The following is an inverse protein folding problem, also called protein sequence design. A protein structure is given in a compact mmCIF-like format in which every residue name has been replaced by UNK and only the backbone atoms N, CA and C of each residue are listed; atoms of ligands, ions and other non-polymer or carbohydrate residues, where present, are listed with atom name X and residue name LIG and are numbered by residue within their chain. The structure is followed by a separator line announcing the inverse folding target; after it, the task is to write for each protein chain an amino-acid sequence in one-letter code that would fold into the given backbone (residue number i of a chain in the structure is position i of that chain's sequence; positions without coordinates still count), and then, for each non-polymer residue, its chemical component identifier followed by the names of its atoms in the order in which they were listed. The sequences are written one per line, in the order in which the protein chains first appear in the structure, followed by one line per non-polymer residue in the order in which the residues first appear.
data_IF_827882964987
#
_entry.id   IF_827882964987
#
_cell.length_a   1.000
_cell.length_b   1.000
_cell.length_c   1.000
_cell.angle_alpha   90.00
_cell.angle_beta   90.00
_cell.angle_gamma   90.00
#
_symmetry.space_group_name_H-M   'P 1'
#
loop_
_entity.id
_entity.type
_entity.pdbx_description
1 polymer ?
#
# COMPACT_ATOMS: atom_id res chain seq x y z
N UNK A 1 12.14 -11.97 -15.86
CA UNK A 1 10.84 -13.00 -16.45
C UNK A 1 10.30 -12.36 -14.55
N UNK A 2 9.49 -11.14 -14.26
CA UNK A 2 8.14 -11.14 -13.36
C UNK A 2 7.42 -11.60 -13.34
N UNK A 3 7.00 -12.54 -12.08
CA UNK A 3 5.84 -13.16 -12.32
C UNK A 3 4.40 -12.53 -11.52
N UNK A 4 3.43 -12.86 -12.53
CA UNK A 4 1.78 -12.78 -12.11
C UNK A 4 1.54 -12.74 -10.98
N UNK A 5 1.09 -11.13 -10.84
CA UNK A 5 0.40 -11.12 -9.64
C UNK A 5 -1.62 -10.87 -9.94
N UNK A 6 -2.15 -10.96 -8.76
CA UNK A 6 -4.15 -11.01 -9.26
C UNK A 6 -4.32 -10.15 -9.99
N UNK A 7 -3.62 -8.57 -9.45
CA UNK A 7 -3.94 -7.10 -10.42
C UNK A 7 -2.42 -7.02 -11.29
N UNK A 8 -1.64 -7.34 -11.65
CA UNK A 8 -1.13 -7.15 -12.55
C UNK A 8 -1.62 -8.10 -14.36
N UNK A 9 -2.80 -8.99 -13.53
CA UNK A 9 -3.27 -9.05 -15.16
C UNK A 9 -3.58 -8.23 -15.77
N UNK A 10 -3.97 -7.24 -15.28
CA UNK A 10 -4.05 -6.38 -16.33
C UNK A 10 -2.70 -5.41 -17.01
N UNK A 11 -1.63 -5.25 -16.40
CA UNK A 11 -1.28 -4.54 -17.26
C UNK A 11 -0.19 -5.37 -17.68
N UNK A 12 -0.23 -6.94 -18.23
CA UNK A 12 -0.03 -7.88 -19.17
C UNK A 12 -0.98 -8.61 -19.89
N UNK A 13 -2.42 -8.53 -19.47
CA UNK A 13 -2.80 -9.13 -20.32
C UNK A 13 -3.45 -8.24 -21.32
N UNK A 14 -3.94 -7.03 -20.72
CA UNK A 14 -4.16 -5.67 -21.94
C UNK A 14 -3.02 -5.18 -23.28
N UNK A 15 -1.61 -5.30 -23.21
CA UNK A 15 -0.99 -5.33 -23.91
C UNK A 15 -1.38 -7.09 -25.12
N UNK A 16 -1.55 -7.97 -24.12
CA UNK A 16 -1.49 -8.95 -24.93
C UNK A 16 -3.00 -9.20 -26.05
N UNK A 17 -3.83 -8.55 -25.24
CA UNK A 17 -5.59 -8.07 -26.15
C UNK A 17 -5.01 -7.52 -26.81
N UNK A 18 -4.52 -6.38 -27.08
CA UNK A 18 -4.30 -5.17 -28.01
C UNK A 18 -3.20 -5.56 -29.33
N UNK A 19 -2.30 -6.49 -28.79
CA UNK A 19 -1.94 -7.27 -29.89
C UNK A 19 -2.58 -8.24 -31.02
N UNK A 20 -3.62 -9.02 -29.91
CA UNK A 20 -4.76 -9.40 -30.56
C UNK A 20 -5.00 -9.02 -31.18
N UNK A 21 -5.99 -8.37 -30.86
CA UNK A 21 -6.93 -6.69 -32.08
C UNK A 21 -6.52 -6.43 -32.81
N UNK A 22 -4.75 -5.80 -33.02
CA UNK A 22 -4.35 -5.63 -33.68
C UNK A 22 -3.79 -6.77 -34.97
N UNK A 23 -3.98 -7.94 -35.01
CA UNK A 23 -3.81 -9.16 -35.54
C UNK A 23 -5.02 -9.39 -36.03
N UNK A 24 -6.51 -9.09 -35.41
CA UNK A 24 -7.46 -9.39 -36.00
C UNK A 24 -8.07 -8.35 -37.29
N UNK A 25 -7.60 -6.89 -36.33
CA UNK A 25 -7.61 -5.27 -37.72
C UNK A 25 -6.77 -5.82 -39.24
N UNK A 26 -5.87 -6.88 -39.23
CA UNK A 26 -4.77 -6.90 -39.60
C UNK A 26 -5.21 -8.15 -40.54
N UNK A 27 -5.97 -9.02 -39.96
CA UNK A 27 -7.06 -10.37 -40.90
C UNK A 27 -8.05 -10.19 -41.34
N UNK A 28 -8.63 -9.10 -40.70
CA UNK A 28 -9.81 -8.75 -41.67
C UNK A 28 -10.48 -8.02 -42.37
N UNK A 29 -11.23 -7.77 -43.23
CA UNK A 29 -11.53 -7.50 -44.50
C UNK A 29 -12.43 -5.94 -44.45
N UNK A 30 -12.37 -5.01 -45.33
CA UNK A 30 -13.02 -3.81 -44.65
C UNK A 30 -15.03 -3.69 -44.46
N UNK A 31 -15.10 -4.05 -43.28
CA UNK A 31 -16.18 -4.45 -42.96
C UNK A 31 -16.53 -3.47 -41.68
N UNK A 32 -17.70 -4.51 -40.80
CA UNK A 32 -17.87 -3.89 -39.40
C UNK A 32 -17.69 -4.48 -38.35
N UNK A 33 -17.17 -5.70 -38.84
CA UNK A 33 -15.94 -6.95 -37.87
C UNK A 33 -14.72 -5.71 -37.28
N UNK A 34 -13.66 -4.67 -38.58
CA UNK A 34 -12.87 -4.42 -38.11
C UNK A 34 -13.15 -2.45 -37.55
N UNK A 35 -14.55 -2.30 -38.00
CA UNK A 35 -14.37 -1.08 -37.32
C UNK A 35 -14.92 -1.18 -35.91
N UNK A 36 -15.45 -2.90 -35.49
CA UNK A 36 -15.67 -2.84 -33.90
C UNK A 36 -14.51 -2.96 -33.23
N UNK A 37 -13.29 -3.86 -34.27
CA UNK A 37 -12.10 -4.49 -33.66
C UNK A 37 -11.02 -3.24 -33.74
N UNK A 38 -11.33 -1.98 -34.28
CA UNK A 38 -10.17 -0.62 -34.20
C UNK A 38 -11.28 0.20 -33.21
N UNK A 39 -12.37 0.43 -33.26
CA UNK A 39 -13.13 0.69 -31.89
C UNK A 39 -12.43 -0.11 -30.51
N UNK A 40 -12.31 -0.93 -30.29
CA UNK A 40 -11.74 -1.55 -29.48
C UNK A 40 -10.53 -1.63 -28.67
N UNK A 41 -10.04 -1.30 -29.95
CA UNK A 41 -8.30 -1.11 -29.86
C UNK A 41 -8.35 -0.08 -29.22
N UNK A 42 -8.65 1.08 -29.86
CA UNK A 42 -8.57 2.52 -29.46
C UNK A 42 -9.39 2.87 -27.87
N UNK A 43 -10.55 2.18 -27.32
CA UNK A 43 -10.74 2.21 -26.06
C UNK A 43 -9.69 1.73 -25.06
N UNK A 44 -9.33 0.42 -25.10
CA UNK A 44 -8.50 -0.51 -24.85
C UNK A 44 -6.66 0.30 -24.71
N UNK A 45 -6.48 0.89 -25.76
CA UNK A 45 -5.07 1.78 -25.48
C UNK A 45 -5.21 2.88 -25.02
N UNK A 46 -6.26 3.89 -25.01
CA UNK A 46 -6.61 4.99 -24.27
C UNK A 46 -6.75 4.66 -22.80
N UNK A 47 -7.53 3.58 -22.61
CA UNK A 47 -7.65 2.98 -20.58
C UNK A 47 -5.63 2.48 -20.48
N UNK A 48 -5.30 1.47 -21.46
CA UNK A 48 -3.71 1.08 -21.06
C UNK A 48 -3.59 2.69 -20.56
N UNK A 49 -2.97 3.22 -21.35
CA UNK A 49 -2.08 4.67 -21.43
C UNK A 49 -2.43 5.40 -20.15
N UNK A 50 -3.98 5.72 -19.85
CA UNK A 50 -4.06 6.37 -18.90
C UNK A 50 -4.09 5.41 -17.64
N UNK A 51 -4.54 4.93 -17.74
CA UNK A 51 -4.09 4.10 -16.11
C UNK A 51 -2.29 3.54 -15.95
N UNK A 52 -1.43 3.56 -16.81
CA UNK A 52 -0.11 2.87 -16.25
C UNK A 52 0.70 4.28 -16.17
N UNK A 53 0.41 5.35 -16.68
CA UNK A 53 1.06 6.49 -16.54
C UNK A 53 0.26 7.06 -15.48
N UNK A 54 -1.16 6.84 -15.09
CA UNK A 54 -1.16 7.44 -13.82
C UNK A 54 -0.57 6.70 -12.51
N UNK A 55 -0.20 5.42 -13.14
CA UNK A 55 1.15 4.24 -11.56
C UNK A 55 2.26 5.22 -12.09
N UNK A 56 2.40 5.24 -13.37
CA UNK A 56 3.99 5.67 -13.22
C UNK A 56 3.99 7.05 -12.83
N UNK A 57 2.87 8.29 -12.62
CA UNK A 57 2.92 9.39 -11.86
C UNK A 57 2.91 9.18 -10.31
N UNK A 58 2.17 8.13 -10.16
CA UNK A 58 1.97 8.39 -8.42
C UNK A 58 3.32 7.54 -8.14
N UNK A 59 3.81 6.73 -8.49
CA UNK A 59 5.30 6.65 -8.07
C UNK A 59 6.56 7.03 -8.31
N UNK A 60 6.50 7.81 -9.06
CA UNK A 60 7.36 9.13 -9.79
C UNK A 60 7.38 10.43 -8.90
N UNK A 61 5.91 10.77 -8.44
CA UNK A 61 5.68 12.24 -7.87
C UNK A 61 5.27 11.73 -6.25
N UNK A 62 5.08 10.37 -5.63
CA UNK A 62 5.05 10.58 -4.49
C UNK A 62 6.43 10.85 -3.99
N UNK A 63 7.00 11.25 -3.06
CA UNK A 63 8.28 11.60 -2.26
C UNK A 63 8.45 10.74 -1.06
N UNK A 64 9.51 9.68 -1.00
CA UNK A 64 9.85 9.24 0.22
C UNK A 64 9.74 9.67 1.19
N UNK A 65 8.92 9.37 2.31
CA UNK A 65 8.55 10.02 3.38
C UNK A 65 9.54 9.02 4.42
N UNK A 66 10.08 9.74 5.63
CA UNK A 66 10.33 9.21 6.56
C UNK A 66 9.12 8.57 7.66
N UNK A 67 9.26 7.46 8.13
CA UNK A 67 8.23 7.16 9.09
C UNK A 67 7.88 7.66 10.55
N UNK A 68 9.24 8.27 10.82
CA UNK A 68 8.64 9.21 12.03
C UNK A 68 7.70 10.67 11.86
N UNK A 69 8.27 10.92 10.52
CA UNK A 69 7.55 12.23 10.13
C UNK A 69 6.31 12.08 8.99
N UNK A 70 5.69 10.70 8.78
CA UNK A 70 4.79 10.77 7.50
C UNK A 70 3.94 11.25 7.64
N UNK A 71 3.02 11.97 6.66
CA UNK A 71 2.00 12.34 6.74
C UNK A 71 1.02 11.21 6.86
N UNK A 72 -0.41 11.70 7.45
CA UNK A 72 -1.17 10.34 7.46
C UNK A 72 -2.10 10.72 5.70
N UNK A 73 -1.92 9.36 5.28
CA UNK A 73 -2.57 9.39 4.38
C UNK A 73 -1.35 8.62 3.30
N UNK A 74 -1.83 8.53 2.11
CA UNK A 74 -0.89 8.11 1.31
C UNK A 74 0.28 8.56 0.68
N UNK A 75 1.25 7.75 1.29
CA UNK A 75 2.62 8.36 1.09
C UNK A 75 3.55 6.66 0.93
N UNK A 76 4.66 7.20 0.55
CA UNK A 76 5.90 6.40 -0.02
C UNK A 76 6.62 6.06 1.35
N UNK A 77 7.01 4.73 1.49
CA UNK A 77 8.19 4.28 2.53
C UNK A 77 9.05 3.50 2.20
N UNK A 78 10.33 3.40 2.54
CA UNK A 78 11.48 2.88 2.13
C UNK A 78 12.25 2.20 3.54
N UNK A 79 12.51 1.07 3.76
CA UNK A 79 13.04 0.81 5.00
C UNK A 79 13.53 -0.58 4.72
N UNK A 80 14.06 -1.29 5.47
CA UNK A 80 14.63 -2.73 5.81
C UNK A 80 13.57 -3.75 6.76
N UNK A 81 12.83 -4.52 5.80
CA UNK A 81 12.01 -5.81 6.25
C UNK A 81 12.13 -6.13 7.66
N UNK A 82 11.92 -6.60 8.42
CA UNK A 82 11.75 -7.11 10.35
C UNK A 82 10.30 -7.92 9.94
N UNK A 83 11.27 -9.13 10.88
CA UNK A 83 9.88 -9.65 11.64
C UNK A 83 9.08 -9.14 12.35
N UNK A 84 7.46 -9.26 11.88
CA UNK A 84 6.69 -9.01 13.44
C UNK A 84 7.06 -9.74 14.36
N UNK A 85 6.94 -9.35 15.82
CA UNK A 85 7.07 -10.17 16.76
C UNK A 85 6.10 -11.48 17.10
N UNK A 86 6.40 -12.30 17.65
CA UNK A 86 5.21 -13.06 18.20
C UNK A 86 3.79 -13.79 16.58
N UNK A 87 4.52 -13.64 15.77
CA UNK A 87 3.94 -14.23 14.16
C UNK A 87 4.87 -14.84 13.33
N UNK A 88 5.89 -15.37 13.67
CA UNK A 88 6.28 -15.84 12.46
C UNK A 88 6.65 -16.66 11.50
N UNK A 89 6.15 -16.26 10.68
CA UNK A 89 5.96 -16.87 8.99
C UNK A 89 7.36 -17.88 8.56
N UNK A 90 7.06 -18.85 8.20
CA UNK A 90 7.73 -19.99 7.67
C UNK A 90 7.31 -20.46 6.21
N UNK A 91 8.29 -20.44 5.10
CA UNK A 91 8.02 -20.71 3.83
C UNK A 91 7.61 -22.43 3.59
N UNK A 92 6.53 -23.17 3.00
CA UNK A 92 5.73 -24.15 3.32
C UNK A 92 6.29 -24.97 2.30
N UNK A 93 8.11 -24.81 1.31
CA UNK A 93 8.84 -25.52 0.75
C UNK A 93 9.99 -25.83 1.46
N UNK A 94 10.29 -25.35 1.67
CA UNK A 94 11.68 -25.56 3.20
C UNK A 94 11.73 -25.09 4.38
N UNK A 95 10.80 -24.58 4.72
CA UNK A 95 10.82 -24.09 6.29
C UNK A 95 11.59 -23.29 6.73
N UNK A 96 12.05 -22.60 5.86
CA UNK A 96 12.97 -21.18 6.05
C UNK A 96 11.83 -20.07 6.91
N UNK A 97 12.72 -19.00 7.69
CA UNK A 97 11.96 -17.79 7.68
C UNK A 97 11.76 -17.20 6.74
N UNK A 98 10.17 -16.39 6.51
CA UNK A 98 10.41 -15.18 5.56
C UNK A 98 8.80 -14.76 6.08
N UNK A 99 9.25 -13.39 5.73
CA UNK A 99 8.12 -12.29 5.66
C UNK A 99 7.11 -11.71 5.29
N UNK A 100 6.68 -12.57 3.79
CA UNK A 100 6.04 -12.61 2.71
C UNK A 100 6.39 -14.09 2.07
N UNK A 101 5.50 -14.52 1.56
CA UNK A 101 5.25 -15.41 -0.04
C UNK A 101 4.66 -16.19 -0.80
N UNK A 102 4.65 -15.82 -2.00
CA UNK A 102 4.13 -16.61 -2.75
C UNK A 102 4.63 -18.18 -3.10
N UNK A 103 3.33 -18.94 -3.32
CA UNK A 103 4.17 -19.88 -3.84
C UNK A 103 3.22 -20.73 -4.97
N UNK A 104 3.84 -21.03 -5.66
CA UNK A 104 3.18 -21.33 -7.24
C UNK A 104 3.61 -23.01 -7.81
N UNK A 105 3.10 -23.98 -7.23
CA UNK A 105 3.12 -25.28 -7.63
C UNK A 105 2.30 -25.87 -8.72
N UNK A 106 3.96 -26.92 -9.64
CA UNK A 106 3.21 -27.12 -11.06
C UNK A 106 3.56 -28.21 -11.13
N UNK A 107 2.70 -29.10 -11.84
CA UNK A 107 3.28 -30.65 -11.98
C UNK A 107 4.01 -30.77 -13.38
N UNK A 108 4.19 -31.52 -13.59
CA UNK A 108 4.65 -32.11 -15.12
C UNK A 108 3.70 -33.16 -15.42
N UNK A 109 3.15 -33.22 -16.30
CA UNK A 109 2.07 -33.87 -17.60
C UNK A 109 2.60 -34.84 -17.86
N UNK A 110 2.33 -35.95 -18.44
CA UNK A 110 3.19 -36.84 -19.73
C UNK A 110 2.82 -36.46 -21.22
N UNK A 111 2.49 -35.38 -21.13
CA UNK A 111 2.77 -34.35 -22.29
C UNK A 111 4.10 -33.53 -21.84
N UNK A 112 4.70 -33.85 -20.79
CA UNK A 112 5.67 -33.02 -20.64
C UNK A 112 5.82 -31.68 -20.33
N UNK A 113 4.56 -31.26 -20.22
CA UNK A 113 4.44 -29.69 -20.00
C UNK A 113 4.15 -29.67 -18.62
N UNK A 114 4.45 -28.46 -17.77
CA UNK A 114 4.24 -27.86 -16.91
C UNK A 114 3.06 -27.68 -16.24
N UNK A 115 1.75 -27.70 -15.78
CA UNK A 115 0.29 -27.21 -15.27
C UNK A 115 0.27 -26.53 -14.48
N UNK A 116 0.03 -25.61 -13.73
CA UNK A 116 -0.33 -25.07 -12.71
C UNK A 116 -1.01 -25.96 -12.15
N UNK A 117 -0.72 -26.56 -10.44
CA UNK A 117 -1.60 -27.00 -9.64
C UNK A 117 -2.54 -26.45 -8.82
N UNK A 118 -1.39 -25.35 -7.84
CA UNK A 118 -2.21 -25.23 -6.98
C UNK A 118 -1.22 -23.30 -7.00
N UNK A 119 -2.14 -22.30 -6.14
CA UNK A 119 -0.99 -21.39 -5.91
C UNK A 119 -1.78 -20.48 -4.65
N UNK A 120 -0.48 -20.33 -3.79
CA UNK A 120 -1.20 -19.77 -2.11
C UNK A 120 -0.22 -18.34 -2.09
N UNK A 121 -0.15 -17.62 -1.41
CA UNK A 121 0.08 -17.11 -0.84
C UNK A 121 -0.12 -16.42 0.26
N UNK A 122 0.35 -15.48 1.37
CA UNK A 122 0.70 -15.17 2.67
C UNK A 122 0.06 -13.68 2.87
N UNK A 123 -0.71 -13.75 3.91
CA UNK A 123 -1.22 -12.45 4.40
C UNK A 123 -0.44 -11.56 5.49
N UNK A 124 0.61 -12.61 6.06
CA UNK A 124 1.15 -12.10 7.37
C UNK A 124 1.61 -10.78 6.95
N UNK A 125 1.65 -10.04 7.92
CA UNK A 125 1.78 -8.50 8.09
C UNK A 125 3.60 -8.71 8.54
N UNK A 126 4.07 -7.64 8.39
CA UNK A 126 5.82 -7.48 8.67
C UNK A 126 6.48 -6.16 9.23
N UNK A 127 7.19 -5.72 9.35
CA UNK A 127 7.63 -4.69 10.17
C UNK A 127 8.59 -4.10 9.39
N UNK A 128 8.55 -2.32 8.74
CA UNK A 128 9.46 -2.04 8.36
C UNK A 128 10.04 -0.67 9.09
N UNK A 129 11.71 -0.71 8.90
CA UNK A 129 12.26 0.01 9.49
C UNK A 129 12.81 0.64 8.60
N UNK A 130 12.74 2.20 8.66
CA UNK A 130 13.90 3.31 7.98
C UNK A 130 14.92 3.94 8.75
N UNK A 131 15.11 3.43 9.89
CA UNK A 131 16.32 3.92 10.55
C UNK A 131 15.50 5.27 11.85
N UNK A 132 14.32 5.53 10.97
CA UNK A 132 13.59 6.44 11.65
C UNK A 132 12.57 6.23 13.19
N UNK A 133 11.88 5.32 12.15
CA UNK A 133 10.71 4.60 13.13
C UNK A 133 10.46 3.00 12.51
N UNK A 134 9.11 2.53 13.27
CA UNK A 134 8.75 1.31 12.92
C UNK A 134 7.49 1.41 12.65
N UNK A 135 6.93 0.39 10.76
CA UNK A 135 5.90 1.06 10.45
C UNK A 135 5.35 -0.90 10.31
N UNK A 136 3.99 -1.60 10.65
CA UNK A 136 3.59 -2.43 10.46
C UNK A 136 2.96 -2.17 8.89
N UNK A 137 3.54 -2.92 7.82
CA UNK A 137 2.73 -3.22 6.62
C UNK A 137 2.19 -4.51 6.74
N UNK A 138 0.56 -4.16 6.72
CA UNK A 138 -0.34 -5.18 5.78
C UNK A 138 -0.62 -5.41 4.52
N UNK A 139 -0.08 -6.88 4.16
CA UNK A 139 -0.12 -6.48 2.65
C UNK A 139 -1.33 -7.18 1.77
N UNK A 140 -2.27 -7.18 3.08
CA UNK A 140 -3.05 -7.67 2.22
C UNK A 140 -4.26 -6.48 0.79
N UNK A 141 -4.63 -7.04 -0.42
CA UNK A 141 -4.88 -6.12 -1.16
C UNK A 141 -3.57 -5.42 -2.17
N UNK A 142 -2.60 -5.78 -1.43
CA UNK A 142 -1.46 -5.01 -2.47
C UNK A 142 -1.14 -5.56 -3.65
N UNK A 143 -0.16 -5.31 -4.51
CA UNK A 143 0.60 -5.04 -5.64
C UNK A 143 1.79 -5.49 -5.15
N UNK A 144 2.11 -7.10 -4.98
CA UNK A 144 3.37 -7.48 -4.15
C UNK A 144 4.32 -8.00 -5.90
N UNK A 145 5.52 -7.17 -5.77
CA UNK A 145 6.61 -6.76 -6.93
C UNK A 145 7.74 -7.54 -6.47
N UNK A 146 8.01 -8.91 -6.12
CA UNK A 146 9.26 -9.13 -5.26
C UNK A 146 10.00 -10.00 -6.75
N UNK A 147 11.32 -9.59 -6.38
CA UNK A 147 12.46 -10.22 -6.87
C UNK A 147 13.04 -11.33 -6.76
N UNK A 148 13.74 -11.63 -5.19
CA UNK A 148 13.29 -12.65 -4.72
C UNK A 148 12.37 -13.67 -5.42
N UNK A 149 13.36 -15.57 -5.95
CA UNK A 149 12.72 -16.22 -6.48
C UNK A 149 13.48 -17.25 -6.64
N UNK A 150 12.85 -18.44 -5.63
CA UNK A 150 13.61 -19.27 -5.75
C UNK A 150 12.48 -20.74 -6.61
N UNK A 151 13.18 -21.25 -7.35
CA UNK A 151 12.52 -22.91 -7.96
C UNK A 151 13.14 -24.06 -7.57
N UNK A 152 12.34 -24.85 -7.01
CA UNK A 152 13.05 -26.20 -6.92
C UNK A 152 12.15 -27.40 -7.37
N UNK A 153 12.85 -28.40 -7.67
CA UNK A 153 12.01 -29.39 -8.41
C UNK A 153 12.43 -31.00 -7.83
N UNK A 154 11.06 -31.67 -7.54
CA UNK A 154 10.82 -32.81 -6.40
C UNK A 154 10.00 -33.74 -7.33
N UNK A 155 10.92 -34.46 -8.19
CA UNK A 155 10.21 -35.65 -9.22
C UNK A 155 9.40 -34.89 -10.52
N UNK A 156 8.28 -34.80 -10.25
CA UNK A 156 7.28 -34.17 -11.26
C UNK A 156 6.71 -33.53 -10.42
N UNK A 157 6.95 -32.65 -9.52
CA UNK A 157 6.37 -31.14 -9.06
C UNK A 157 6.71 -30.15 -9.00
N UNK A 158 7.28 -29.16 -9.16
CA UNK A 158 7.83 -27.91 -9.47
C UNK A 158 7.31 -27.06 -8.40
N UNK A 159 8.62 -26.42 -7.84
CA UNK A 159 7.82 -25.22 -7.25
C UNK A 159 8.62 -23.87 -7.31
N UNK A 160 7.79 -22.96 -7.46
CA UNK A 160 8.42 -21.47 -7.69
C UNK A 160 8.15 -21.18 -6.54
N UNK A 161 8.89 -20.15 -5.86
CA UNK A 161 8.39 -19.14 -4.19
C UNK A 161 9.37 -18.19 -4.87
N UNK A 162 8.17 -17.37 -4.52
CA UNK A 162 8.80 -15.21 -4.40
C UNK A 162 8.69 -14.99 -2.80
N UNK A 163 9.20 -14.26 -2.73
CA UNK A 163 9.40 -14.21 -0.82
C UNK A 163 10.35 -13.25 -0.35
N UNK A 164 10.09 -12.03 0.65
CA UNK A 164 10.84 -11.43 1.24
C UNK A 164 11.39 -11.80 2.59
N UNK A 165 12.74 -11.61 3.18
CA UNK A 165 13.34 -12.10 3.90
C UNK A 165 13.36 -11.33 4.90
N UNK A 166 13.91 -11.33 5.93
CA UNK A 166 14.17 -10.34 7.09
C UNK A 166 15.71 -9.77 6.49
N UNK A 167 15.53 -8.17 6.48
CA UNK A 167 17.02 -7.10 5.91
C UNK A 167 16.41 -6.79 4.66
N UNK A 168 15.50 -7.48 3.67
CA UNK A 168 15.30 -7.21 2.24
C UNK A 168 14.99 -5.51 2.73
N UNK A 169 15.28 -4.91 1.44
CA UNK A 169 14.92 -3.40 1.15
C UNK A 169 13.98 -3.72 0.79
N UNK A 170 12.80 -3.04 1.54
CA UNK A 170 11.70 -2.80 1.05
C UNK A 170 11.17 -1.29 0.93
N UNK A 171 10.06 -1.45 -0.58
CA UNK A 171 9.34 -0.14 -0.91
C UNK A 171 8.28 -0.68 -0.17
N UNK A 172 7.35 0.54 -0.18
CA UNK A 172 6.13 0.63 0.40
C UNK A 172 5.10 2.00 -0.12
N UNK A 173 3.88 1.53 -0.71
CA UNK A 173 3.66 2.66 -1.40
C UNK A 173 2.33 2.12 -0.86
N UNK A 174 1.22 3.26 -0.10
CA UNK A 174 0.29 2.37 0.33
C UNK A 174 -0.45 4.25 1.06
N UNK A 175 -1.20 3.73 2.05
CA UNK A 175 -2.14 4.50 3.18
C UNK A 175 -1.37 3.77 4.52
N UNK A 176 -0.80 5.42 5.09
CA UNK A 176 -0.03 5.24 6.27
C UNK A 176 -1.19 5.95 7.49
N UNK A 177 -1.15 5.11 8.09
CA UNK A 177 -2.06 5.36 9.60
C UNK A 177 -1.47 5.17 10.69
N UNK A 178 -1.53 6.18 11.93
CA UNK A 178 -0.84 5.94 12.76
C UNK A 178 -2.46 5.96 14.11
N UNK A 179 -1.64 4.85 14.41
CA UNK A 179 -3.33 4.15 15.50
C UNK A 179 -3.09 4.81 17.00
N UNK A 180 -4.28 5.61 17.34
CA UNK A 180 -3.81 6.79 18.85
C UNK A 180 -4.69 7.91 18.44
N UNK A 181 -3.95 8.69 17.95
CA UNK A 181 -3.60 9.70 17.56
C UNK A 181 -5.06 10.76 17.33
N UNK A 182 -5.97 10.77 18.63
CA UNK A 182 -6.84 11.49 18.39
C UNK A 182 -6.09 13.29 18.66
N UNK A 183 -6.59 14.31 17.64
CA UNK A 183 -6.11 15.52 18.00
C UNK A 183 -5.68 15.88 19.35
N UNK A 184 -4.17 16.20 19.57
CA UNK A 184 -3.97 16.39 20.58
C UNK A 184 -4.16 17.27 21.24
N UNK A 185 -4.96 19.05 21.07
CA UNK A 185 -5.42 19.83 21.37
C UNK A 185 -6.80 19.56 21.92
N UNK A 186 -7.47 18.86 21.21
CA UNK A 186 -9.19 18.75 21.39
C UNK A 186 -9.65 18.11 22.24
N UNK A 187 -8.31 16.95 22.83
CA UNK A 187 -8.47 15.70 23.58
C UNK A 187 -7.99 16.23 24.87
N UNK A 188 -6.97 17.23 24.89
CA UNK A 188 -6.11 17.61 25.67
C UNK A 188 -7.57 18.84 26.49
N UNK A 189 -8.40 19.70 26.12
CA UNK A 189 -9.09 20.45 26.92
C UNK A 189 -10.59 19.74 27.10
N UNK A 190 -11.11 18.75 26.62
CA UNK A 190 -12.09 17.82 27.42
C UNK A 190 -11.46 17.19 28.37
N UNK A 191 -10.37 16.53 28.50
CA UNK A 191 -9.72 15.85 29.68
C UNK A 191 -9.52 17.27 30.84
N UNK A 192 -8.47 18.24 30.52
CA UNK A 192 -8.67 18.98 31.47
C UNK A 192 -10.43 19.27 32.45
N UNK A 193 -11.39 19.20 31.38
CA UNK A 193 -12.43 19.12 31.86
C UNK A 193 -13.40 18.75 32.78
N UNK A 194 -13.01 17.37 32.29
CA UNK A 194 -13.62 16.30 32.77
C UNK A 194 -13.02 16.02 34.19
N UNK A 195 -11.42 16.39 34.34
CA UNK A 195 -10.47 16.56 35.82
C UNK A 195 -10.84 17.31 36.89
N UNK A 196 -11.04 18.82 35.97
CA UNK A 196 -11.89 19.33 36.66
C UNK A 196 -12.91 18.82 37.80
N UNK A 197 -13.88 18.83 36.73
CA UNK A 197 -15.28 18.23 37.14
C UNK A 197 -15.42 17.03 38.36
N UNK A 198 -14.22 15.86 38.13
CA UNK A 198 -14.35 15.17 39.08
C UNK A 198 -13.67 15.51 40.30
N UNK A 199 -12.47 16.74 40.41
CA UNK A 199 -12.49 17.19 41.93
C UNK A 199 -13.50 17.98 42.52
N UNK A 200 -14.39 18.68 41.44
CA UNK A 200 -15.40 19.56 41.96
C UNK A 200 -16.94 18.62 42.61
N UNK A 201 -16.84 16.94 42.31
CA UNK A 201 -17.03 16.05 42.73
C UNK A 201 -16.71 15.82 44.25
N UNK A 202 -15.99 15.83 44.58
CA UNK A 202 -14.72 15.59 45.99
C UNK A 202 -14.28 16.80 45.98
N UNK A 203 -15.23 17.86 47.05
CA UNK A 203 -15.47 19.16 47.77
C UNK A 203 -14.11 19.19 48.42
N UNK A 204 -14.46 17.98 49.64
CA UNK A 204 -13.58 18.14 50.76
C UNK A 204 -12.07 17.60 50.18
N UNK A 205 -11.63 16.97 49.11
CA UNK A 205 -10.50 16.77 49.00
C UNK A 205 -10.41 17.92 47.97
N UNK A 206 -10.67 18.78 47.27
CA UNK A 206 -10.34 19.77 46.74
C UNK A 206 -9.84 20.92 47.36
N UNK A 207 -11.16 21.03 48.47
CA UNK A 207 -10.63 22.15 49.76
C UNK A 207 -9.07 21.98 50.08
N UNK A 208 -9.05 20.48 50.53
CA UNK A 208 -7.95 19.80 51.36
C UNK A 208 -6.63 20.74 50.70
N UNK A 209 -6.55 20.36 49.20
CA UNK A 209 -5.70 20.26 48.14
C UNK A 209 -5.44 21.85 47.95
N UNK A 210 -6.47 22.76 47.75
CA UNK A 210 -6.28 24.49 47.71
C UNK A 210 -6.76 25.09 48.38
N UNK A 211 -7.14 25.26 49.11
CA UNK A 211 -7.94 26.06 50.03
C UNK A 211 -6.37 26.90 51.27
N UNK A 212 -5.66 27.61 50.42
CA UNK A 212 -4.63 27.99 51.47
C UNK A 212 -4.84 28.75 52.51
N UNK A 213 -5.89 29.55 52.50
CA UNK A 213 -6.42 30.38 53.55
C UNK A 213 -7.05 30.14 54.60
N UNK A 214 -7.82 28.98 54.20
CA UNK A 214 -8.37 27.84 55.45
C UNK A 214 -10.10 28.58 55.52
N UNK A 215 -11.11 29.14 54.65
CA UNK A 215 -12.06 29.63 54.63
C UNK A 215 -12.88 29.18 54.35
N UNK A 216 -12.89 27.73 53.84
CA UNK A 216 -13.54 26.62 53.21
C UNK A 216 -14.69 26.83 52.39
N UNK A 217 -13.83 28.19 51.15
CA UNK A 217 -14.27 28.33 50.01
C UNK A 217 -13.05 28.52 49.18
N UNK A 218 -13.10 28.24 47.69
CA UNK A 218 -12.08 28.73 46.97
C UNK A 218 -12.07 29.88 46.11
N UNK A 219 -11.24 30.74 46.36
CA UNK A 219 -11.09 32.07 45.83
C UNK A 219 -10.62 32.05 44.34
N UNK A 220 -10.50 33.07 43.50
CA UNK A 220 -10.07 33.12 42.09
C UNK A 220 -8.74 32.82 41.99
N UNK A 221 -7.80 32.84 42.98
CA UNK A 221 -6.25 32.46 42.53
C UNK A 221 -6.31 31.15 43.01
N UNK A 222 -6.94 30.58 43.99
CA UNK A 222 -6.97 29.10 44.27
C UNK A 222 -7.90 28.20 43.46
N UNK A 223 -8.54 29.04 42.66
CA UNK A 223 -9.22 28.09 41.62
C UNK A 223 -8.28 28.38 40.33
N UNK A 224 -7.73 29.26 40.13
CA UNK A 224 -6.28 29.47 38.85
C UNK A 224 -5.15 28.04 39.17
N UNK A 225 -4.48 27.94 40.36
CA UNK A 225 -3.78 26.93 40.76
C UNK A 225 -4.22 25.40 40.43
N UNK A 226 -5.78 25.61 40.60
CA UNK A 226 -6.25 23.90 40.81
C UNK A 226 -6.51 23.23 39.44
N UNK A 227 -6.79 25.16 38.40
CA UNK A 227 -6.66 24.58 36.87
C UNK A 227 -5.41 24.60 36.25
N UNK A 228 -4.55 25.34 36.92
CA UNK A 228 -2.89 24.97 36.35
C UNK A 228 -2.59 23.54 36.92
N UNK A 229 -2.85 23.11 37.97
CA UNK A 229 -2.15 21.40 38.25
C UNK A 229 -2.91 20.67 37.60
N UNK A 230 -4.65 21.24 37.35
CA UNK A 230 -4.89 19.70 36.33
C UNK A 230 -4.57 20.11 35.17
N UNK A 231 -4.04 21.10 34.05
CA UNK A 231 -3.26 21.10 33.66
C UNK A 231 -1.74 20.29 33.08
N UNK A 232 -1.27 20.32 34.02
CA UNK A 232 0.21 20.23 34.53
C UNK A 232 0.02 18.10 34.52
N UNK A 233 -1.35 18.09 35.36
CA UNK A 233 -1.55 16.50 35.01
C UNK A 233 -2.04 15.65 33.74
N UNK A 234 -2.93 16.24 33.22
CA UNK A 234 -3.19 15.91 31.84
C UNK A 234 -2.36 15.56 30.93
N UNK A 235 -0.87 17.13 30.68
CA UNK A 235 0.10 17.05 30.27
C UNK A 235 0.74 15.49 30.74
N UNK A 236 1.10 15.34 31.90
CA UNK A 236 1.92 14.07 32.57
C UNK A 236 1.40 13.15 31.88
N UNK A 237 -0.18 13.03 32.34
CA UNK A 237 -0.71 11.69 31.44
C UNK A 237 -0.96 11.32 30.34
N UNK A 238 -0.49 12.59 29.47
CA UNK A 238 -0.49 12.63 27.84
C UNK A 238 1.27 12.21 27.95
N UNK A 239 2.02 12.72 28.02
CA UNK A 239 3.75 12.37 28.34
C UNK A 239 3.65 10.73 28.46
N UNK A 240 3.38 10.29 29.60
CA UNK A 240 3.28 9.21 29.43
C UNK A 240 2.39 8.05 28.55
N UNK A 241 1.30 8.62 28.04
CA UNK A 241 0.77 7.52 27.14
C UNK A 241 1.22 8.11 25.40
N UNK A 242 1.92 9.19 25.37
CA UNK A 242 2.93 9.22 24.15
C UNK A 242 4.38 8.61 24.26
N UNK A 243 4.59 8.28 25.44
CA UNK A 243 5.63 7.09 25.72
C UNK A 243 5.37 5.90 25.37
N UNK A 244 3.98 5.83 25.33
CA UNK A 244 3.74 4.12 24.38
C UNK A 244 4.21 4.57 22.63
N UNK A 245 4.87 3.33 22.26
CA UNK A 245 5.21 3.57 20.94
C UNK A 245 3.98 3.93 19.92
N UNK A 246 3.72 4.77 19.23
CA UNK A 246 2.54 5.06 18.63
C UNK A 246 3.06 3.73 17.06
N UNK A 247 1.50 3.19 17.01
CA UNK A 247 1.83 1.92 16.07
C UNK A 247 1.63 2.63 14.52
N UNK A 248 2.64 2.95 13.92
CA UNK A 248 2.18 3.29 12.67
C UNK A 248 1.83 2.29 11.76
N UNK A 249 0.41 2.08 10.97
CA UNK A 249 0.37 0.71 10.32
C UNK A 249 0.44 1.62 8.31
N UNK A 250 0.99 0.62 7.60
CA UNK A 250 0.78 0.46 6.01
C UNK A 250 -0.10 -0.06 5.55
N UNK A 251 -1.08 0.36 4.85
CA UNK A 251 -2.46 -0.42 4.17
C UNK A 251 -2.95 -0.23 3.35
N UNK A 252 -3.89 -1.14 2.81
CA UNK A 252 -4.19 -0.45 1.15
C UNK A 252 -5.28 0.71 1.44
N UNK A 253 -4.99 1.90 0.33
CA UNK A 253 -5.59 2.61 0.22
C UNK A 253 -7.43 2.62 0.01
N UNK A 254 -7.85 3.77 0.51
CA UNK A 254 -9.36 3.93 -0.25
C UNK A 254 -9.53 4.23 -1.42
N UNK A 255 -10.84 4.09 -2.09
CA UNK A 255 -10.67 4.59 -3.53
C UNK A 255 -9.89 4.02 -4.40
N UNK A 256 -9.11 2.67 -4.32
CA UNK A 256 -8.67 1.97 -5.28
C UNK A 256 -7.08 2.70 -6.34
N UNK A 257 -6.63 3.42 -5.05
CA UNK A 257 -5.42 4.06 -5.43
C UNK A 257 -4.15 2.74 -5.24
N UNK A 258 -3.45 2.65 -6.16
CA UNK A 258 -2.48 1.84 -6.41
C UNK A 258 -1.78 1.27 -4.79
N UNK A 259 -2.01 0.21 -4.25
CA UNK A 259 -1.39 -0.26 -3.28
C UNK A 259 -0.11 -1.21 -3.30
N UNK A 260 1.33 -1.15 -3.29
CA UNK A 260 2.47 -1.52 -4.15
C UNK A 260 3.59 -1.71 -2.90
N UNK A 261 4.31 -2.82 -2.88
CA UNK A 261 4.93 -3.34 -1.86
C UNK A 261 6.11 -4.03 -3.12
N UNK A 262 7.25 -4.02 -3.11
CA UNK A 262 7.98 -4.38 -3.86
C UNK A 262 9.62 -4.34 -3.41
N UNK A 263 9.88 -4.86 -3.56
CA UNK A 263 12.18 -5.14 -3.31
C UNK A 263 12.33 -4.66 -4.33
N UNK A 264 12.22 -4.02 -4.84
CA UNK A 264 12.51 -3.20 -6.43
C UNK A 264 12.80 -1.87 -6.17
N UNK A 265 13.67 -1.34 -6.50
CA UNK A 265 14.10 0.20 -6.82
C UNK A 265 12.92 0.71 -7.88
N UNK A 266 11.92 2.18 -6.75
CA UNK A 266 10.51 2.66 -7.49
C UNK A 266 11.14 3.27 -8.80
N UNK A 267 12.50 3.87 -9.53
CA UNK A 267 12.82 4.56 -10.49
C UNK A 267 12.66 3.70 -11.40
N UNK A 268 12.84 1.91 -11.06
CA UNK A 268 12.96 0.79 -12.23
C UNK A 268 11.52 0.77 -12.55
N UNK A 269 10.54 0.60 -11.29
CA UNK A 269 9.11 0.12 -11.57
C UNK A 269 8.47 1.57 -12.39
N UNK A 270 8.65 3.09 -11.51
CA UNK A 270 8.11 3.78 -12.96
C UNK A 270 8.30 3.79 -14.28
N UNK A 271 9.84 3.46 -14.26
CA UNK A 271 9.93 3.44 -15.71
C UNK A 271 9.70 2.48 -16.40
N UNK A 272 9.39 0.98 -15.64
CA UNK A 272 8.82 0.33 -16.67
C UNK A 272 6.96 0.65 -16.74
N UNK A 273 6.16 0.73 -15.80
CA UNK A 273 4.82 1.88 -16.12
C UNK A 273 5.27 2.88 -17.71
N UNK A 274 6.05 3.64 -17.74
CA UNK A 274 6.26 4.83 -18.69
C UNK A 274 6.66 3.69 -19.73
N UNK A 275 7.24 2.99 -19.84
CA UNK A 275 7.64 2.18 -21.44
C UNK A 275 5.92 1.61 -21.42
N UNK A 276 5.20 0.94 -20.82
CA UNK A 276 4.34 0.59 -21.09
C UNK A 276 2.92 1.61 -21.38
N UNK A 277 2.93 2.95 -20.54
CA UNK A 277 2.10 4.13 -21.16
C UNK A 277 2.71 4.16 -22.62
N UNK A 278 3.52 4.43 -22.96
CA UNK A 278 4.46 4.66 -24.22
C UNK A 278 3.62 3.63 -25.28
N UNK A 279 3.93 1.91 -24.82
CA UNK A 279 3.27 1.63 -25.89
C UNK A 279 1.68 1.27 -25.66
N UNK A 280 1.03 1.20 -25.27
CA UNK A 280 -0.11 2.33 -24.90
C UNK A 280 -0.83 2.94 -26.22
N UNK A 281 -0.09 4.46 -25.93
CA UNK A 281 -0.22 5.16 -26.61
C UNK A 281 0.49 5.06 -28.41
N UNK A 282 1.59 4.31 -28.11
CA UNK A 282 1.68 3.99 -29.81
C UNK A 282 0.98 3.21 -30.49
N UNK A 283 0.01 2.05 -29.75
CA UNK A 283 -0.80 1.69 -30.01
C UNK A 283 -1.86 2.58 -30.70
N UNK A 284 -2.56 3.17 -29.44
CA UNK A 284 -3.41 4.29 -29.68
C UNK A 284 -3.11 5.25 -31.09
N UNK A 285 -2.18 5.56 -30.98
CA UNK A 285 -1.38 6.61 -32.30
C UNK A 285 -2.05 5.32 -33.97
N UNK A 286 -1.69 4.14 -33.53
CA UNK A 286 -1.30 3.54 -34.65
C UNK A 286 -3.35 3.27 -35.14
N UNK A 287 -3.98 2.96 -34.55
CA UNK A 287 -5.02 2.67 -34.42
C UNK A 287 -6.05 4.04 -34.84
N UNK A 288 -5.74 5.59 -34.64
CA UNK A 288 -6.08 6.51 -34.89
C UNK A 288 -5.48 7.01 -36.45
N UNK A 289 -4.56 6.47 -37.12
CA UNK A 289 -3.79 6.49 -38.55
C UNK A 289 -4.62 5.31 -39.20
N UNK A 290 -5.31 3.81 -38.74
CA UNK A 290 -5.49 3.34 -39.38
C UNK A 290 -7.20 3.23 -39.66
N UNK A 291 -7.92 4.26 -38.81
CA UNK A 291 -9.27 4.53 -39.30
C UNK A 291 -9.01 5.72 -39.59
N UNK A 292 -8.13 6.64 -39.39
CA UNK A 292 -8.41 7.57 -40.51
C UNK A 292 -7.81 7.72 -42.15
N UNK A 293 -7.32 6.38 -42.23
CA UNK A 293 -7.07 5.63 -43.58
C UNK A 293 -8.41 4.72 -44.42
N UNK A 294 -9.28 4.57 -43.17
CA UNK A 294 -10.36 3.79 -43.83
C UNK A 294 -11.35 4.52 -44.16
N UNK A 295 -11.22 5.87 -43.80
CA UNK A 295 -12.42 7.02 -43.77
C UNK A 295 -11.77 7.63 -45.47
N UNK A 296 -10.56 7.82 -45.54
CA UNK A 296 -10.30 8.14 -46.74
C UNK A 296 -10.76 7.34 -48.54
N UNK A 297 -10.26 6.53 -48.12
CA UNK A 297 -10.95 5.47 -48.50
C UNK A 297 -12.21 4.81 -49.18
N UNK A 298 -12.97 5.24 -48.08
CA UNK A 298 -14.71 5.31 -48.58
C UNK A 298 -15.35 4.29 -48.03
N UNK A 299 -14.56 3.50 -47.44
CA UNK A 299 -15.38 2.57 -46.57
C UNK A 299 -15.74 2.38 -45.06
N UNK A 300 -16.38 3.75 -45.30
CA UNK A 300 -16.80 3.86 -43.63
C UNK A 300 -18.53 4.07 -44.40
#
# INVERSE_FOLDING_TARGET
MLVRLAHARLDTALPLLQLGLVAAVLRVDAGWGKIAALALLLAASLYGWTRTLRHARLIADTPTSRIASAAQGYVELRGRAQALEGSPLHSPVDGLPVLWYRLLTERRESDGKWRTVNSIESNASFLLDDGSGICAVDPDGAEMLVRRRDVSTRGDIRYTQWSLIRHDTVYALGDFATLGSISPDFDSRTQVRELLAAWKADRAELLRRFDLDGNGELDLREWELARQEAKREVRRRQAEMQAAPEAHVMRKPPGGRLFLISDLDPDRIARRYRWLAAFHLAVFLGAVVSTARLGQIGAL
#
